data_IF_796827357515
#
_entry.id   IF_796827357515
#
_cell.length_a   1.000
_cell.length_b   1.000
_cell.length_c   1.000
_cell.angle_alpha   90.00
_cell.angle_beta   90.00
_cell.angle_gamma   90.00
#
_symmetry.space_group_name_H-M   'P 1'
#
loop_
_entity.id
_entity.type
_entity.pdbx_description
1 polymer ?
#
# COMPACT_ATOMS: atom_id res chain seq x y z
N UNK A 1 8.23 22.68 9.21
CA UNK A 1 6.90 22.57 8.57
C UNK A 1 6.31 21.47 10.08
N UNK A 2 5.31 22.06 9.98
CA UNK A 2 4.30 21.51 11.14
C UNK A 2 3.48 20.02 10.00
N UNK A 3 4.00 19.39 10.47
CA UNK A 3 2.93 17.97 10.02
C UNK A 3 1.50 18.17 9.78
N UNK A 4 0.85 19.25 9.57
CA UNK A 4 -0.49 18.96 9.22
C UNK A 4 -1.10 18.07 10.75
N UNK A 5 -1.90 18.50 11.56
CA UNK A 5 -3.08 18.03 12.37
C UNK A 5 -3.67 16.88 11.78
N UNK A 6 -4.40 17.12 10.69
CA UNK A 6 -5.09 15.96 9.79
C UNK A 6 -3.71 14.51 9.57
N UNK A 7 -2.55 14.91 9.34
CA UNK A 7 -1.47 13.90 8.84
C UNK A 7 -1.25 13.21 10.20
N UNK A 8 -1.20 13.57 11.38
CA UNK A 8 -1.10 12.60 13.01
C UNK A 8 -2.21 12.64 13.51
N UNK A 9 -3.58 12.94 13.42
CA UNK A 9 -4.66 12.53 13.16
C UNK A 9 -5.30 10.91 12.62
N UNK A 10 -4.25 11.23 10.85
CA UNK A 10 -4.16 9.68 10.55
C UNK A 10 -3.93 8.71 10.80
N UNK A 11 -2.34 9.30 11.02
CA UNK A 11 -1.44 8.38 11.55
C UNK A 11 -1.50 7.70 12.89
N UNK A 12 -2.43 8.29 13.65
CA UNK A 12 -3.03 7.84 14.95
C UNK A 12 -3.88 6.63 15.06
N UNK A 13 -4.88 6.65 13.81
CA UNK A 13 -5.70 6.01 13.56
C UNK A 13 -5.48 4.38 12.83
N UNK A 14 -3.98 4.68 12.33
CA UNK A 14 -3.28 3.93 11.56
C UNK A 14 -2.71 3.10 12.36
N UNK A 15 -1.78 3.85 13.62
CA UNK A 15 -1.32 3.12 14.54
C UNK A 15 -2.53 2.29 15.63
N UNK A 16 -3.71 2.86 15.90
CA UNK A 16 -4.05 1.72 16.14
C UNK A 16 -4.83 0.44 15.57
N UNK A 17 -5.06 0.51 14.27
CA UNK A 17 -5.17 -0.71 13.07
C UNK A 17 -3.78 -1.28 13.30
N UNK A 18 -2.79 -1.27 13.38
CA UNK A 18 -1.45 -1.79 13.33
C UNK A 18 -1.51 -2.30 15.07
N UNK A 19 -1.94 -1.99 16.06
CA UNK A 19 -2.28 -2.52 17.58
C UNK A 19 -3.05 -3.73 17.41
N UNK A 20 -4.00 -3.55 16.52
CA UNK A 20 -5.56 -4.57 16.85
C UNK A 20 -4.56 -5.32 16.06
N UNK A 21 -4.05 -5.58 14.68
CA UNK A 21 -3.62 -6.13 13.71
C UNK A 21 -2.33 -7.14 14.59
N UNK A 22 -1.88 -6.38 15.66
CA UNK A 22 -0.87 -7.19 15.77
C UNK A 22 -1.00 -8.59 17.66
N UNK A 23 -2.07 -7.76 18.30
CA UNK A 23 -2.55 -7.78 19.37
C UNK A 23 -3.36 -9.25 19.05
N UNK A 24 -4.49 -9.02 17.73
CA UNK A 24 -4.77 -10.10 17.26
C UNK A 24 -4.23 -11.45 16.26
N UNK A 25 -3.27 -11.05 16.13
CA UNK A 25 -2.27 -11.88 15.33
C UNK A 25 -2.75 -13.72 14.92
N UNK A 26 -3.00 -14.33 16.34
CA UNK A 26 -3.54 -15.32 16.49
C UNK A 26 -4.84 -15.80 15.86
N UNK A 27 -5.64 -15.01 15.94
CA UNK A 27 -6.77 -14.65 15.21
C UNK A 27 -7.09 -14.44 13.69
N UNK A 28 -6.24 -13.84 13.08
CA UNK A 28 -5.78 -13.22 11.78
C UNK A 28 -5.37 -14.49 11.06
N UNK A 29 -4.24 -15.15 11.72
CA UNK A 29 -4.08 -16.54 10.82
C UNK A 29 -5.14 -17.85 10.28
N UNK A 30 -6.26 -17.58 11.00
CA UNK A 30 -7.93 -18.15 10.89
C UNK A 30 -8.06 -17.42 9.80
N UNK A 31 -8.01 -16.09 9.40
CA UNK A 31 -8.42 -15.53 8.23
C UNK A 31 -7.64 -15.24 6.87
N UNK A 32 -6.56 -15.99 7.20
CA UNK A 32 -5.24 -15.71 5.86
C UNK A 32 -5.62 -18.07 5.05
N UNK A 33 -5.07 -17.63 4.41
CA UNK A 33 -4.89 -19.21 2.98
C UNK A 33 -4.70 -20.21 4.60
N UNK A 34 -5.11 -21.15 4.25
CA UNK A 34 -4.85 -21.93 5.22
C UNK A 34 -3.86 -23.17 4.67
N UNK A 35 -3.14 -22.88 3.27
CA UNK A 35 -1.83 -23.95 2.82
C UNK A 35 -0.56 -23.33 2.24
N UNK A 36 -0.61 -22.44 4.24
CA UNK A 36 1.05 -22.07 4.42
C UNK A 36 2.34 -22.64 4.63
N UNK A 37 1.54 -23.65 5.14
CA UNK A 37 1.97 -24.72 5.86
C UNK A 37 3.05 -25.78 5.45
N UNK A 38 2.64 -26.15 4.47
CA UNK A 38 3.73 -27.16 3.30
C UNK A 38 5.06 -26.79 3.37
N UNK A 39 5.91 -27.35 3.37
CA UNK A 39 7.17 -26.96 3.71
C UNK A 39 8.22 -26.45 2.06
N UNK A 40 7.51 -26.46 1.24
CA UNK A 40 7.81 -25.73 -0.46
C UNK A 40 6.89 -24.74 -0.88
N UNK A 41 7.19 -23.72 -0.35
CA UNK A 41 5.40 -23.02 -0.87
C UNK A 41 6.29 -22.24 -2.63
N UNK A 42 6.29 -22.97 -3.31
CA UNK A 42 6.64 -23.04 -4.84
C UNK A 42 6.13 -21.99 -5.73
N UNK A 43 5.46 -20.92 -4.94
CA UNK A 43 5.42 -19.43 -5.32
C UNK A 43 5.91 -17.88 -4.81
N UNK A 44 6.34 -18.37 -3.57
CA UNK A 44 6.95 -17.05 -2.63
C UNK A 44 7.95 -16.34 -3.45
N UNK A 45 8.79 -16.89 -3.95
CA UNK A 45 10.25 -16.19 -4.44
C UNK A 45 9.95 -15.71 -6.11
N UNK A 46 8.90 -16.46 -6.14
CA UNK A 46 8.26 -15.69 -7.88
C UNK A 46 7.49 -14.62 -7.74
N UNK A 47 6.44 -15.03 -6.93
CA UNK A 47 5.33 -13.53 -6.13
C UNK A 47 6.53 -12.49 -5.44
N UNK A 48 7.26 -12.52 -4.52
CA UNK A 48 8.33 -11.60 -4.12
C UNK A 48 8.87 -11.08 -5.18
N UNK A 49 9.34 -11.59 -6.55
CA UNK A 49 10.41 -10.93 -7.02
C UNK A 49 8.81 -10.02 -8.04
N UNK A 50 8.25 -10.55 -8.88
CA UNK A 50 7.00 -10.12 -9.22
C UNK A 50 6.71 -8.70 -8.58
N UNK A 51 5.92 -8.74 -6.93
CA UNK A 51 5.73 -7.53 -5.98
C UNK A 51 6.62 -6.59 -6.03
N UNK A 52 8.22 -6.97 -6.44
CA UNK A 52 8.64 -5.72 -6.31
C UNK A 52 9.51 -4.93 -7.85
N UNK A 53 9.11 -6.09 -9.28
CA UNK A 53 9.23 -5.70 -10.48
C UNK A 53 7.91 -4.52 -10.51
N UNK A 54 6.59 -5.07 -10.28
CA UNK A 54 5.66 -4.59 -10.38
C UNK A 54 5.32 -3.16 -9.53
N UNK A 55 5.88 -3.04 -8.36
CA UNK A 55 5.97 -1.70 -7.34
C UNK A 55 7.29 -1.04 -8.18
N UNK A 56 8.53 -1.18 -8.37
CA UNK A 56 9.03 -0.23 -8.92
C UNK A 56 8.36 0.03 -10.43
N UNK A 57 8.17 -1.03 -11.36
CA UNK A 57 7.51 -0.26 -12.61
C UNK A 57 6.62 0.60 -12.33
N UNK A 58 5.60 0.77 -11.24
CA UNK A 58 4.52 1.38 -11.27
C UNK A 58 5.13 2.62 -10.61
N UNK A 59 5.85 2.60 -9.56
CA UNK A 59 7.08 3.91 -9.39
C UNK A 59 7.69 4.66 -10.18
N UNK A 60 8.04 4.02 -11.19
CA UNK A 60 8.72 4.79 -12.50
C UNK A 60 7.45 5.52 -13.47
N UNK A 61 6.71 4.69 -13.47
CA UNK A 61 5.34 5.23 -14.21
C UNK A 61 4.96 6.81 -13.67
N UNK A 62 4.75 6.15 -12.94
CA UNK A 62 4.05 7.64 -11.83
C UNK A 62 5.13 8.47 -12.02
N UNK A 63 6.24 8.18 -11.95
CA UNK A 63 7.19 9.49 -12.13
C UNK A 63 7.02 10.38 -13.69
N UNK A 64 7.04 9.30 -14.89
CA UNK A 64 7.34 9.40 -16.14
C UNK A 64 5.86 9.83 -16.60
N UNK A 65 5.10 9.91 -15.70
CA UNK A 65 3.46 10.37 -16.38
C UNK A 65 2.74 11.09 -15.15
N UNK A 66 3.54 11.84 -14.37
CA UNK A 66 2.67 12.26 -13.32
C UNK A 66 3.27 14.33 -13.61
N UNK A 67 2.43 14.99 -14.38
CA UNK A 67 2.59 15.99 -14.46
C UNK A 67 2.26 16.87 -12.91
N UNK A 68 3.82 17.24 -12.24
CA UNK A 68 3.85 18.70 -11.17
C UNK A 68 3.65 19.74 -11.78
N UNK A 69 2.65 20.50 -10.96
CA UNK A 69 3.20 21.69 -11.17
C UNK A 69 3.62 22.88 -10.35
N UNK A 70 3.35 22.35 -9.29
CA UNK A 70 4.57 22.93 -8.14
C UNK A 70 5.33 22.12 -7.54
N UNK A 71 6.84 22.41 -7.25
CA UNK A 71 7.93 21.35 -6.53
C UNK A 71 7.31 21.89 -4.82
N UNK A 72 7.17 20.95 -4.19
CA UNK A 72 6.91 20.93 -2.84
C UNK A 72 8.31 21.08 -2.36
N UNK A 73 8.60 21.47 -0.80
CA UNK A 73 9.55 21.81 -0.36
C UNK A 73 10.40 20.69 1.13
N UNK A 74 10.70 19.52 0.77
CA UNK A 74 10.70 18.60 1.76
C UNK A 74 12.24 18.74 2.17
N UNK A 75 12.65 18.58 3.16
CA UNK A 75 13.86 18.00 3.84
C UNK A 75 14.35 16.63 3.44
N UNK A 76 16.03 15.91 3.34
CA UNK A 76 15.84 14.71 3.09
C UNK A 76 15.30 13.65 3.78
N UNK A 77 15.65 14.52 5.33
CA UNK A 77 14.89 13.71 6.55
C UNK A 77 13.26 13.72 6.51
N UNK A 78 12.88 14.52 6.19
CA UNK A 78 11.24 14.27 6.36
C UNK A 78 11.18 13.70 5.16
N UNK A 79 11.78 13.28 4.06
CA UNK A 79 10.99 12.74 3.07
C UNK A 79 11.55 11.17 3.64
N UNK A 80 13.07 10.70 4.54
CA UNK A 80 12.76 9.25 5.06
C UNK A 80 11.88 9.09 6.32
N UNK A 81 11.64 10.15 7.02
CA UNK A 81 10.84 9.87 8.23
C UNK A 81 9.14 9.88 7.54
N UNK A 82 8.71 10.80 6.41
CA UNK A 82 7.53 10.37 6.07
C UNK A 82 7.44 8.62 5.56
N UNK A 83 8.76 8.68 4.81
CA UNK A 83 7.93 7.44 3.86
C UNK A 83 8.20 6.11 4.75
N UNK A 84 8.80 6.04 5.85
CA UNK A 84 9.42 5.16 6.80
C UNK A 84 7.60 5.21 7.50
N UNK A 85 7.22 6.24 8.80
CA UNK A 85 6.12 6.17 9.04
C UNK A 85 5.09 5.89 8.54
N UNK A 86 4.68 6.85 7.59
CA UNK A 86 3.57 6.16 6.35
C UNK A 86 3.68 4.68 6.24
N UNK A 87 4.68 4.61 5.13
CA UNK A 87 4.75 2.99 4.65
C UNK A 87 4.68 1.69 5.90
N UNK A 88 4.22 2.26 7.02
CA UNK A 88 4.73 1.31 7.71
C UNK A 88 3.20 1.32 8.45
N UNK A 89 2.66 2.50 9.03
CA UNK A 89 1.53 2.74 9.65
C UNK A 89 0.09 2.21 8.39
N UNK A 90 0.39 3.09 7.52
CA UNK A 90 -0.75 3.02 6.29
C UNK A 90 -0.45 1.77 5.96
N UNK A 91 0.30 0.72 5.58
CA UNK A 91 0.37 -0.66 4.81
C UNK A 91 -0.55 -1.01 6.49
N UNK A 92 -0.44 -0.98 7.89
CA UNK A 92 -1.28 -1.55 8.60
C UNK A 92 -2.71 -1.47 8.72
N UNK A 93 -3.01 -0.14 8.39
CA UNK A 93 -4.57 0.19 8.37
C UNK A 93 -5.34 -0.90 6.99
N UNK A 94 -4.41 -0.54 5.65
CA UNK A 94 -4.49 -1.80 4.61
C UNK A 94 -4.76 -2.91 4.85
N UNK A 95 -4.00 -3.69 5.66
CA UNK A 95 -3.87 -4.73 5.72
C UNK A 95 -5.40 -5.21 6.78
N UNK A 96 -5.48 -4.23 7.91
CA UNK A 96 -6.72 -4.26 8.77
C UNK A 96 -8.04 -4.24 7.52
N UNK A 97 -7.96 -3.64 6.99
CA UNK A 97 -9.64 -3.49 6.26
C UNK A 97 -9.51 -4.78 4.99
N UNK A 98 -8.43 -4.94 4.78
CA UNK A 98 -8.40 -6.19 4.02
C UNK A 98 -9.14 -7.70 4.66
N UNK A 99 -8.30 -7.82 6.27
CA UNK A 99 -8.78 -8.84 7.26
C UNK A 99 -10.21 -8.64 7.11
N UNK A 100 -10.99 -7.32 7.33
CA UNK A 100 -11.97 -7.14 7.92
C UNK A 100 -13.14 -7.44 6.79
N UNK A 101 -12.88 -7.31 5.49
CA UNK A 101 -13.20 -7.93 4.22
C UNK A 101 -12.87 -9.85 4.38
N UNK A 102 -12.09 -10.39 4.38
CA UNK A 102 -11.81 -11.79 4.97
C UNK A 102 -12.55 -11.98 5.88
N UNK A 103 -12.91 -11.54 6.83
CA UNK A 103 -13.46 -11.64 8.30
C UNK A 103 -15.15 -11.77 8.24
N UNK A 104 -15.77 -10.60 7.20
CA UNK A 104 -17.13 -11.15 6.59
C UNK A 104 -17.28 -11.78 5.86
N UNK A 105 -16.64 -12.34 4.87
CA UNK A 105 -16.46 -13.10 3.80
C UNK A 105 -16.60 -14.76 4.28
N UNK A 106 -15.54 -15.00 5.55
CA UNK A 106 -15.82 -16.17 5.91
C UNK A 106 -17.12 -16.60 7.02
N UNK A 107 -17.57 -15.29 7.50
CA UNK A 107 -19.15 -15.80 7.96
C UNK A 107 -19.92 -15.72 7.10
N UNK A 108 -20.15 -15.26 5.42
CA UNK A 108 -20.75 -15.52 4.17
C UNK A 108 -20.75 -17.06 3.91
N UNK A 109 -19.51 -17.55 3.52
CA UNK A 109 -18.95 -18.48 2.80
C UNK A 109 -17.40 -19.15 3.42
N UNK A 110 -17.27 -19.81 4.27
CA UNK A 110 -16.38 -20.08 5.27
C UNK A 110 -15.70 -21.24 4.49
N UNK A 111 -16.21 -22.02 3.40
CA UNK A 111 -15.37 -22.77 2.43
C UNK A 111 -14.53 -22.27 1.51
N UNK A 112 -14.89 -21.13 0.75
CA UNK A 112 -14.29 -20.41 -0.01
C UNK A 112 -13.10 -19.22 0.09
N UNK A 113 -12.12 -20.27 -0.07
CA UNK A 113 -10.71 -19.17 0.18
C UNK A 113 -10.21 -17.99 -0.70
N UNK A 114 -11.17 -18.26 -2.26
CA UNK A 114 -11.14 -17.44 -3.54
C UNK A 114 -11.87 -16.31 -3.20
N UNK A 115 -12.81 -16.50 -2.43
CA UNK A 115 -13.74 -15.42 -2.27
C UNK A 115 -13.51 -14.72 -0.71
N UNK A 116 -12.83 -15.16 -0.16
CA UNK A 116 -12.31 -14.61 1.22
C UNK A 116 -10.90 -13.81 0.96
N UNK A 117 -10.46 -14.27 -0.36
CA UNK A 117 -9.31 -13.45 -0.80
C UNK A 117 -9.72 -12.30 -1.98
N UNK A 118 -11.20 -12.23 -2.47
CA UNK A 118 -12.10 -11.50 -3.32
C UNK A 118 -12.03 -10.43 -2.40
N UNK A 119 -13.19 -10.64 -1.17
CA UNK A 119 -13.77 -9.89 -0.60
C UNK A 119 -12.79 -9.26 0.37
N UNK A 120 -12.06 -9.71 1.08
CA UNK A 120 -10.58 -8.78 1.56
C UNK A 120 -9.83 -7.92 0.61
N UNK A 121 -9.85 -8.27 -0.36
CA UNK A 121 -8.90 -7.39 -1.56
C UNK A 121 -10.06 -5.90 -2.15
N UNK A 122 -11.06 -6.21 -2.72
CA UNK A 122 -12.59 -5.19 -2.55
C UNK A 122 -12.70 -4.13 -1.28
N UNK A 123 -12.59 -4.48 0.04
CA UNK A 123 -12.80 -3.75 1.31
C UNK A 123 -11.43 -3.31 1.25
N UNK A 124 -10.32 -3.73 1.32
CA UNK A 124 -9.11 -3.05 0.71
C UNK A 124 -9.00 -2.21 -0.24
N UNK A 125 -9.30 -2.11 -1.51
CA UNK A 125 -8.97 -1.08 -2.83
C UNK A 125 -10.10 -0.02 -2.41
N UNK A 126 -11.37 -0.16 -1.85
CA UNK A 126 -12.46 0.73 -1.43
C UNK A 126 -11.99 1.45 -0.38
N UNK A 127 -11.08 1.21 0.84
CA UNK A 127 -10.70 2.03 1.65
C UNK A 127 -8.98 2.69 0.87
N UNK A 128 -8.36 2.08 0.40
CA UNK A 128 -7.60 2.55 -0.21
C UNK A 128 -7.58 3.93 -1.38
N UNK A 129 -8.76 3.58 -2.50
CA UNK A 129 -9.40 4.99 -3.25
C UNK A 129 -9.56 5.85 -2.34
N UNK A 130 -10.41 5.67 -1.50
CA UNK A 130 -11.08 7.21 -0.66
C UNK A 130 -9.87 7.96 0.09
N UNK A 131 -9.11 6.82 0.64
CA UNK A 131 -8.01 7.70 1.73
C UNK A 131 -7.14 8.78 0.36
N UNK A 132 -6.65 8.03 -0.81
CA UNK A 132 -6.11 8.87 -1.81
C UNK A 132 -6.95 9.71 -2.69
N UNK A 133 -7.94 9.60 -2.57
CA UNK A 133 -8.75 10.32 -3.26
C UNK A 133 -9.37 11.71 -2.19
N UNK A 134 -9.60 11.20 -0.90
CA UNK A 134 -9.94 12.78 -0.28
C UNK A 134 -8.81 13.16 0.98
N UNK A 135 -7.85 12.60 1.03
CA UNK A 135 -6.92 12.84 1.47
C UNK A 135 -5.61 13.26 0.95
N UNK A 136 -4.94 11.91 0.62
CA UNK A 136 -3.51 12.20 -0.26
C UNK A 136 -3.95 13.78 -1.49
N UNK A 137 -4.60 13.31 -2.62
CA UNK A 137 -4.72 14.66 -2.91
C UNK A 137 -4.77 16.37 -2.17
N UNK A 138 -5.15 16.32 -1.03
CA UNK A 138 -5.12 17.81 -0.28
C UNK A 138 -3.90 17.60 0.37
N UNK A 139 -3.02 16.65 0.80
CA UNK A 139 -1.83 16.69 1.67
C UNK A 139 -0.38 16.55 0.78
N UNK A 140 -0.95 16.19 -0.21
CA UNK A 140 0.47 16.51 -1.27
C UNK A 140 0.71 17.83 -2.09
N UNK A 141 2.25 18.09 -2.93
CA UNK A 141 1.79 19.01 -3.99
C UNK A 141 1.03 18.38 -4.98
N UNK A 142 0.31 20.37 -5.64
CA UNK A 142 -0.69 19.83 -6.62
C UNK A 142 0.11 18.85 -8.00
N UNK A 143 -0.40 18.36 -8.31
CA UNK A 143 -0.17 17.34 -9.40
C UNK A 143 -1.29 16.67 -10.25
N UNK A 144 -0.95 16.02 -11.42
CA UNK A 144 -1.93 15.13 -11.93
C UNK A 144 -1.21 14.13 -12.68
N UNK A 145 -1.50 12.71 -12.13
CA UNK A 145 -1.42 11.73 -12.87
C UNK A 145 -1.71 10.89 -13.94
N UNK A 146 -1.16 10.71 -15.19
CA UNK A 146 -2.27 9.70 -16.06
C UNK A 146 -3.11 9.19 -15.15
N UNK A 147 -4.52 9.06 -15.10
CA UNK A 147 -5.49 8.20 -14.41
C UNK A 147 -5.51 6.55 -14.33
N UNK A 148 -5.26 6.55 -15.79
CA UNK A 148 -5.56 5.10 -16.40
C UNK A 148 -4.72 4.32 -15.97
N UNK A 149 -3.35 4.95 -16.35
CA UNK A 149 -2.32 3.71 -16.07
C UNK A 149 -1.84 3.45 -14.65
N UNK A 150 -2.21 4.48 -13.80
CA UNK A 150 -1.89 4.57 -12.45
C UNK A 150 -2.83 4.08 -11.66
N UNK A 151 -4.33 4.30 -12.18
CA UNK A 151 -5.62 3.16 -11.35
C UNK A 151 -5.25 1.75 -11.88
N UNK A 152 -4.91 1.67 -12.66
CA UNK A 152 -4.32 0.12 -13.39
C UNK A 152 -3.44 -0.51 -12.85
N UNK A 153 -2.21 0.00 -12.51
CA UNK A 153 -0.96 0.06 -12.22
C UNK A 153 -0.99 -0.52 -10.41
N UNK A 154 -1.67 0.64 -10.04
CA UNK A 154 -1.61 0.46 -8.26
C UNK A 154 -2.69 -0.45 -8.19
N UNK A 155 -3.99 -0.66 -8.71
CA UNK A 155 -4.79 -1.92 -8.74
C UNK A 155 -3.94 -3.35 -9.06
N UNK A 156 -3.22 -3.40 -9.70
CA UNK A 156 -2.04 -4.63 -9.62
C UNK A 156 -1.36 -4.77 -9.12
N UNK A 157 -0.88 -3.86 -8.86
CA UNK A 157 0.71 -3.84 -7.57
C UNK A 157 -0.21 -3.98 -6.03
N UNK A 158 -1.26 -3.51 -6.12
CA UNK A 158 -2.03 -3.90 -4.45
C UNK A 158 -2.46 -5.18 -4.71
N UNK A 159 -3.02 -5.95 -5.51
CA UNK A 159 -3.59 -7.09 -6.04
C UNK A 159 -2.44 -7.93 -5.40
N UNK A 160 -0.77 -7.85 -5.83
CA UNK A 160 0.16 -8.80 -5.77
C UNK A 160 0.65 -8.70 -4.13
N UNK A 161 0.07 -7.20 -3.73
CA UNK A 161 0.77 -6.98 -1.96
C UNK A 161 -0.48 -8.00 -1.74
N UNK A 162 -1.38 -7.82 -1.26
CA UNK A 162 -2.42 -8.44 -1.21
C UNK A 162 -2.42 -10.05 -0.99
N UNK A 163 -2.16 -10.15 -2.11
CA UNK A 163 -1.85 -11.92 -2.26
C UNK A 163 -0.33 -12.28 -1.44
N UNK A 164 0.49 -11.81 -1.49
CA UNK A 164 1.81 -11.49 -0.91
C UNK A 164 1.25 -11.97 1.04
N UNK A 165 0.93 -10.97 1.39
CA UNK A 165 0.12 -10.93 2.64
C UNK A 165 -0.69 -12.06 2.85
N UNK A 166 -1.58 -12.51 2.21
CA UNK A 166 -2.60 -13.42 2.37
C UNK A 166 -2.19 -14.41 2.21
N UNK A 167 -1.59 -15.06 1.12
CA UNK A 167 -0.81 -16.24 1.14
C UNK A 167 0.16 -16.84 1.65
N UNK A 168 1.51 -15.82 1.66
CA UNK A 168 2.57 -16.24 1.99
C UNK A 168 2.90 -15.25 3.36
N UNK A 169 2.43 -14.55 3.98
CA UNK A 169 2.14 -13.53 5.41
C UNK A 169 3.47 -12.72 5.02
N UNK A 170 3.84 -12.48 3.95
CA UNK A 170 5.15 -11.58 3.70
C UNK A 170 4.18 -10.22 3.92
N UNK A 171 4.36 -9.42 5.03
CA UNK A 171 3.45 -8.27 5.82
C UNK A 171 5.00 -7.53 6.02
N UNK A 172 6.13 -7.69 6.20
CA UNK A 172 7.24 -7.20 6.02
C UNK A 172 7.92 -6.46 4.90
N UNK A 173 7.77 -7.73 3.63
CA UNK A 173 7.96 -7.24 2.53
C UNK A 173 6.72 -6.49 1.93
N UNK A 174 5.51 -6.54 2.22
CA UNK A 174 4.84 -5.11 1.22
C UNK A 174 4.93 -4.28 2.13
N UNK A 175 5.60 -3.83 3.30
CA UNK A 175 5.42 -2.48 4.39
C UNK A 175 6.88 -2.57 3.22
N UNK A 176 7.96 -2.80 3.27
CA UNK A 176 9.25 -2.66 2.10
C UNK A 176 8.84 -1.81 1.08
N UNK A 177 8.17 -2.42 0.29
CA UNK A 177 7.75 -2.21 -0.93
C UNK A 177 6.43 -0.96 -0.81
N UNK A 178 6.20 -0.19 0.20
CA UNK A 178 5.53 0.41 0.29
C UNK A 178 6.13 1.52 0.81
N UNK A 179 7.08 1.56 1.53
CA UNK A 179 8.33 2.63 1.71
C UNK A 179 8.88 3.30 0.40
N UNK A 180 9.62 1.77 -0.16
CA UNK A 180 9.90 2.93 -1.55
C UNK A 180 9.38 3.81 -2.51
N UNK A 181 7.59 2.59 -2.61
CA UNK A 181 6.99 3.54 -3.70
C UNK A 181 6.56 5.22 -3.25
N UNK A 182 6.33 5.50 -1.48
CA UNK A 182 6.44 6.16 -1.15
C UNK A 182 7.91 7.23 -1.31
N UNK A 183 8.71 6.79 -1.17
CA UNK A 183 10.19 7.71 -0.94
C UNK A 183 9.90 8.21 -2.87
N UNK A 184 9.52 7.45 -3.62
CA UNK A 184 9.97 7.91 -4.65
C UNK A 184 9.24 8.37 -5.34
N UNK A 185 7.59 8.08 -5.02
CA UNK A 185 6.53 9.38 -5.78
C UNK A 185 6.51 10.35 -4.96
N UNK A 186 6.44 10.56 -3.17
CA UNK A 186 6.68 11.96 -2.49
C UNK A 186 7.95 12.32 -2.74
N UNK A 187 9.05 11.99 -3.32
CA UNK A 187 10.35 12.55 -3.43
C UNK A 187 10.29 13.22 -5.14
N UNK A 188 9.54 12.43 -5.67
CA UNK A 188 9.21 13.12 -6.94
C UNK A 188 8.21 14.38 -6.99
N UNK A 189 7.35 14.50 -6.32
CA UNK A 189 6.63 16.08 -6.02
C UNK A 189 7.45 16.94 -5.21
N UNK A 190 8.16 16.53 -4.65
CA UNK A 190 8.61 17.36 -3.32
C UNK A 190 10.13 17.95 -3.33
N UNK A 191 10.92 17.22 -4.83
CA UNK A 191 12.18 17.75 -5.00
C UNK A 191 12.22 17.36 -6.44
N UNK A 192 13.58 18.12 -7.30
CA UNK A 192 13.68 18.15 -8.74
C UNK A 192 14.16 17.25 -9.51
N UNK A 193 14.99 16.44 -8.40
CA UNK A 193 15.72 14.76 -8.92
C UNK A 193 15.03 14.38 -10.30
N UNK A 194 14.17 14.12 -10.39
CA UNK A 194 13.48 13.25 -11.54
C UNK A 194 12.62 14.23 -12.58
N UNK A 195 13.16 15.62 -12.79
CA UNK A 195 12.16 16.31 -13.83
C UNK A 195 12.56 15.84 -15.14
N UNK A 196 14.32 15.72 -15.02
CA UNK A 196 14.72 15.18 -16.24
C UNK A 196 14.33 14.05 -17.56
N UNK A 197 13.34 13.72 -16.06
CA UNK A 197 12.79 12.39 -16.82
C UNK A 197 11.22 12.00 -17.38
N UNK A 198 10.84 13.22 -16.80
CA UNK A 198 9.15 13.23 -17.20
C UNK A 198 8.80 13.25 -18.66
N UNK A 199 7.83 12.61 -18.71
CA UNK A 199 7.42 12.52 -20.33
C UNK A 199 6.21 13.74 -20.51
N UNK A 200 5.67 13.92 -19.21
CA UNK A 200 4.57 14.97 -19.39
C UNK A 200 4.68 16.07 -18.41
#
# INVERSE_FOLDING_TARGET
MMIETSLWVYWLFCLLAMILVISNRKYIYSLLSPDSESSQDKGYVIFMILGWLVTLAVSIAYVLFTRKYETGSYNISNLITFSILNGILEQFMFIFWFLLGCYVAIKITPSKPKLTFTFGYISYAIFSGLIHALFWVQVLPSHKPVTVIMALGLGTMSLIWMWLAWRHRAIMAIIAMHIVIDFITVGHLNFAWFEPFQLI
#
